data_IF_866430712863
#
_entry.id   IF_866430712863
#
_cell.length_a   1.000
_cell.length_b   1.000
_cell.length_c   1.000
_cell.angle_alpha   90.00
_cell.angle_beta   90.00
_cell.angle_gamma   90.00
#
_symmetry.space_group_name_H-M   'P 1'
#
loop_
_entity.id
_entity.type
_entity.pdbx_description
1 polymer ?
#
# COMPACT_ATOMS: atom_id res chain seq x y z
N UNK A 1 19.06 11.20 -5.95
CA UNK A 1 18.48 11.75 -6.19
C UNK A 1 17.09 10.59 -6.54
N UNK A 2 15.53 11.44 -5.97
CA UNK A 2 14.20 10.31 -6.52
C UNK A 2 13.00 10.76 -7.61
N UNK A 3 12.44 9.70 -8.05
CA UNK A 3 11.49 10.07 -9.44
C UNK A 3 12.30 10.88 -10.58
N UNK A 4 11.83 10.42 -11.27
CA UNK A 4 12.63 10.53 -13.08
C UNK A 4 12.97 12.46 -13.56
N UNK A 5 12.34 12.80 -12.99
CA UNK A 5 12.94 14.44 -13.21
C UNK A 5 14.30 14.48 -12.70
N UNK A 6 14.08 14.57 -10.93
CA UNK A 6 15.12 14.53 -10.33
C UNK A 6 16.23 13.95 -11.03
N UNK A 7 15.96 12.36 -10.84
CA UNK A 7 16.81 11.51 -11.32
C UNK A 7 17.32 11.93 -12.64
N UNK A 8 16.91 12.42 -13.79
CA UNK A 8 17.52 12.54 -15.10
C UNK A 8 18.18 14.02 -14.57
N UNK A 9 17.48 15.30 -14.33
CA UNK A 9 18.43 16.55 -14.12
C UNK A 9 19.66 16.52 -12.99
N UNK A 10 18.72 16.47 -11.73
CA UNK A 10 20.45 16.11 -10.63
C UNK A 10 21.37 15.16 -11.18
N UNK A 11 20.89 13.64 -11.53
CA UNK A 11 21.82 12.76 -12.02
C UNK A 11 22.70 13.72 -13.05
N UNK A 12 22.66 13.91 -14.15
CA UNK A 12 23.34 14.60 -15.50
C UNK A 12 24.14 15.54 -14.19
N UNK A 13 23.61 16.90 -13.80
CA UNK A 13 24.35 17.96 -12.69
C UNK A 13 25.46 17.34 -12.43
N UNK A 14 24.76 16.51 -11.42
CA UNK A 14 25.97 15.77 -10.17
C UNK A 14 27.42 14.81 -11.53
N UNK A 15 26.69 14.46 -12.28
CA UNK A 15 27.96 13.95 -13.28
C UNK A 15 28.86 14.95 -13.73
N UNK A 16 27.76 16.11 -14.01
CA UNK A 16 29.10 17.47 -14.74
C UNK A 16 29.70 18.28 -13.81
N UNK A 17 29.19 17.81 -11.86
CA UNK A 17 29.73 18.73 -11.08
C UNK A 17 31.64 17.49 -10.98
N UNK A 18 31.37 16.35 -11.60
CA UNK A 18 32.78 15.55 -11.44
C UNK A 18 32.20 14.27 -10.11
N UNK A 19 30.63 14.51 -9.88
CA UNK A 19 30.01 13.23 -8.82
C UNK A 19 30.60 12.13 -9.27
N UNK A 20 30.65 10.87 -8.96
CA UNK A 20 30.86 9.45 -9.79
C UNK A 20 29.46 8.62 -8.74
N UNK A 21 29.81 8.64 -7.69
CA UNK A 21 28.60 8.10 -6.74
C UNK A 21 26.85 8.53 -6.76
N UNK A 22 26.54 8.50 -7.62
CA UNK A 22 25.19 8.87 -8.35
C UNK A 22 24.41 7.82 -7.77
N UNK A 23 22.88 7.78 -6.94
CA UNK A 23 22.22 6.74 -7.08
C UNK A 23 20.83 7.11 -7.62
N UNK A 24 20.06 6.66 -8.30
CA UNK A 24 18.95 7.16 -8.56
C UNK A 24 17.62 5.96 -7.84
N UNK A 25 16.21 6.69 -7.31
CA UNK A 25 15.46 6.10 -6.66
C UNK A 25 14.06 6.06 -7.34
N UNK A 26 13.28 4.98 -7.48
CA UNK A 26 12.24 4.68 -8.09
C UNK A 26 11.26 4.39 -7.23
N UNK A 27 10.19 4.66 -7.13
CA UNK A 27 8.89 4.79 -5.92
C UNK A 27 7.85 4.63 -6.21
N UNK A 28 7.92 4.54 -7.62
CA UNK A 28 6.40 4.03 -8.54
C UNK A 28 6.16 2.87 -9.25
N UNK A 29 5.16 2.41 -9.38
CA UNK A 29 5.21 0.97 -10.25
C UNK A 29 5.92 1.29 -11.89
N UNK A 30 5.29 2.68 -12.03
CA UNK A 30 5.12 2.94 -13.79
C UNK A 30 4.20 2.48 -14.25
N UNK A 31 2.79 2.06 -13.67
CA UNK A 31 2.01 1.32 -14.55
C UNK A 31 1.41 2.72 -15.38
N UNK A 32 0.99 3.62 -14.37
CA UNK A 32 0.35 4.98 -15.21
C UNK A 32 1.49 6.02 -16.12
N UNK A 33 2.17 5.05 -16.10
CA UNK A 33 3.29 5.75 -16.85
C UNK A 33 2.93 6.22 -18.92
N UNK A 34 2.08 5.12 -18.90
CA UNK A 34 1.06 5.29 -20.74
C UNK A 34 -0.26 6.35 -20.41
N UNK A 35 -0.77 6.26 -19.32
CA UNK A 35 -1.83 7.67 -19.45
C UNK A 35 -1.06 8.60 -18.85
N UNK A 36 0.49 9.43 -18.69
CA UNK A 36 0.98 10.36 -18.14
C UNK A 36 0.92 11.33 -19.58
N UNK A 37 2.06 12.60 -19.02
CA UNK A 37 1.91 13.45 -20.05
C UNK A 37 3.18 12.81 -20.79
N UNK A 38 3.20 13.40 -22.41
CA UNK A 38 4.29 13.47 -23.15
C UNK A 38 5.68 13.66 -22.20
N UNK A 39 5.74 14.34 -21.79
CA UNK A 39 6.92 15.30 -21.19
C UNK A 39 7.20 14.37 -20.17
N UNK A 40 6.43 13.53 -19.09
CA UNK A 40 6.76 12.83 -18.28
C UNK A 40 7.52 11.28 -18.99
N UNK A 41 6.62 10.81 -20.51
CA UNK A 41 7.08 9.68 -20.87
C UNK A 41 8.50 9.77 -21.59
N UNK A 42 8.57 10.99 -22.21
CA UNK A 42 10.08 11.78 -22.70
C UNK A 42 10.71 11.60 -21.87
N UNK A 43 10.93 12.24 -20.35
CA UNK A 43 11.92 11.68 -18.97
C UNK A 43 12.12 10.45 -18.86
N UNK A 44 11.10 9.51 -18.47
CA UNK A 44 11.23 8.18 -18.58
C UNK A 44 12.15 7.63 -19.33
N UNK A 45 11.85 7.68 -20.90
CA UNK A 45 12.79 7.25 -21.85
C UNK A 45 14.08 7.58 -21.98
N UNK A 46 14.53 8.77 -21.00
CA UNK A 46 15.81 9.21 -21.62
C UNK A 46 16.67 9.12 -20.12
N UNK A 47 15.74 8.76 -18.85
CA UNK A 47 16.14 7.72 -18.06
C UNK A 47 16.43 6.68 -17.85
N UNK A 48 15.57 6.05 -18.90
CA UNK A 48 16.02 4.32 -19.11
C UNK A 48 17.30 4.47 -19.89
N UNK A 49 17.45 5.18 -21.40
CA UNK A 49 18.67 5.10 -21.91
C UNK A 49 20.00 5.57 -21.09
N UNK A 50 19.61 6.10 -20.22
CA UNK A 50 21.26 6.68 -19.21
C UNK A 50 21.46 5.76 -18.31
N UNK A 51 20.33 5.36 -17.76
CA UNK A 51 20.55 4.38 -16.65
C UNK A 51 21.56 3.58 -16.44
N UNK A 52 22.65 3.19 -17.72
CA UNK A 52 23.71 2.26 -17.43
C UNK A 52 24.96 3.45 -17.37
N UNK A 53 24.73 4.29 -17.64
CA UNK A 53 26.06 5.15 -17.80
C UNK A 53 26.08 6.65 -16.31
N UNK A 54 24.45 7.03 -16.22
CA UNK A 54 24.80 8.07 -15.33
C UNK A 54 24.46 7.50 -13.51
N UNK A 55 23.42 6.40 -12.88
CA UNK A 55 23.99 6.15 -11.53
C UNK A 55 25.04 4.93 -11.73
N UNK A 56 25.18 4.75 -10.78
CA UNK A 56 25.91 3.19 -10.06
C UNK A 56 24.91 2.81 -9.61
N UNK A 57 23.67 2.68 -8.97
CA UNK A 57 22.73 1.95 -8.27
C UNK A 57 21.39 2.74 -8.60
N UNK A 58 20.37 2.52 -8.68
CA UNK A 58 18.60 2.74 -9.20
C UNK A 58 18.13 1.60 -8.04
N UNK A 59 17.69 2.25 -6.74
CA UNK A 59 17.59 1.80 -6.16
C UNK A 59 15.56 1.84 -6.25
N UNK A 60 14.91 0.81 -5.87
CA UNK A 60 13.38 0.39 -6.23
C UNK A 60 12.76 0.10 -4.65
N UNK A 61 11.77 0.63 -5.14
CA UNK A 61 10.90 0.68 -3.78
C UNK A 61 10.22 -0.78 -3.18
N UNK A 62 9.79 -1.27 -4.49
CA UNK A 62 9.15 -2.53 -5.22
C UNK A 62 9.89 -3.23 -6.31
N UNK A 63 9.66 -4.80 -5.95
CA UNK A 63 10.46 -5.78 -7.18
C UNK A 63 8.95 -5.43 -8.48
N UNK A 64 8.00 -5.42 -8.13
CA UNK A 64 7.15 -4.90 -9.41
C UNK A 64 7.81 -4.04 -10.53
N UNK A 65 7.98 -2.73 -9.48
CA UNK A 65 8.72 -1.57 -9.76
C UNK A 65 10.04 -1.88 -10.63
N UNK A 66 10.87 -2.65 -10.23
CA UNK A 66 12.09 -3.11 -10.93
C UNK A 66 11.39 -3.75 -11.93
N UNK A 67 11.29 -4.69 -11.94
CA UNK A 67 10.70 -5.28 -12.85
C UNK A 67 10.20 -4.86 -14.61
N UNK A 68 8.82 -3.71 -14.20
CA UNK A 68 8.55 -3.19 -15.27
C UNK A 68 9.28 -1.89 -15.71
N UNK A 69 10.68 -1.39 -14.89
CA UNK A 69 11.49 -0.68 -15.32
C UNK A 69 12.47 -1.12 -16.16
N UNK A 70 12.82 -2.44 -15.64
CA UNK A 70 13.85 -3.25 -16.95
C UNK A 70 13.41 -3.38 -18.07
N UNK A 71 12.02 -3.73 -18.13
CA UNK A 71 11.11 -3.94 -19.32
C UNK A 71 10.85 -2.68 -20.19
N UNK A 72 11.04 -1.09 -19.43
CA UNK A 72 10.56 0.30 -20.13
C UNK A 72 12.18 0.46 -20.69
N UNK A 73 13.76 -0.40 -20.28
CA UNK A 73 14.98 -0.22 -20.98
C UNK A 73 15.76 -0.01 -19.38
N UNK A 74 15.27 0.43 -18.50
CA UNK A 74 16.61 0.52 -17.46
C UNK A 74 18.02 -0.97 -17.21
N UNK A 75 18.51 -0.55 -16.54
CA UNK A 75 20.04 -1.24 -16.56
C UNK A 75 19.15 -2.58 -15.52
N UNK A 76 18.99 -3.40 -15.62
CA UNK A 76 19.00 -4.12 -14.70
C UNK A 76 20.10 -4.85 -13.12
N UNK A 77 20.68 -4.77 -14.07
CA UNK A 77 22.04 -5.10 -13.28
C UNK A 77 22.50 -3.93 -11.77
N UNK A 78 21.79 -2.74 -12.07
CA UNK A 78 21.81 -1.42 -11.77
C UNK A 78 20.98 -1.68 -10.49
N UNK A 79 19.75 -2.13 -10.77
CA UNK A 79 18.99 -2.10 -9.73
C UNK A 79 18.77 -3.15 -8.59
N UNK A 80 18.55 -2.62 -7.35
CA UNK A 80 18.21 -2.86 -6.21
C UNK A 80 17.19 -2.49 -5.41
N UNK A 81 16.28 -3.57 -5.03
CA UNK A 81 14.63 -3.38 -4.54
C UNK A 81 15.00 -3.07 -2.82
N UNK A 82 15.32 -1.96 -2.41
CA UNK A 82 14.85 -1.91 -1.04
C UNK A 82 13.36 -1.47 -0.27
N UNK A 83 12.47 -2.40 -0.11
CA UNK A 83 11.70 -2.32 0.14
C UNK A 83 11.41 -1.20 1.55
N UNK A 84 10.11 -0.39 1.79
CA UNK A 84 10.09 0.17 2.78
C UNK A 84 10.09 -0.22 4.31
N UNK A 85 10.40 0.45 5.19
CA UNK A 85 10.32 -0.23 6.55
C UNK A 85 9.68 1.01 7.41
N UNK A 86 9.40 0.14 8.22
CA UNK A 86 8.18 0.92 8.99
C UNK A 86 9.13 0.84 10.68
N UNK A 87 8.50 2.10 11.29
CA UNK A 87 8.93 2.36 13.00
C UNK A 87 7.61 1.42 13.67
N UNK A 88 8.16 0.03 14.12
CA UNK A 88 7.03 -1.07 15.00
C UNK A 88 7.21 -0.89 16.08
N UNK A 89 7.40 0.12 16.56
CA UNK A 89 7.01 0.79 17.69
C UNK A 89 6.07 1.55 18.09
N UNK A 90 5.67 2.27 16.62
CA UNK A 90 4.67 3.37 16.12
C UNK A 90 3.63 2.06 16.19
N UNK A 91 3.82 1.13 14.89
CA UNK A 91 2.58 0.46 13.85
C UNK A 91 2.95 -0.85 15.15
N UNK A 92 1.71 -1.10 15.72
CA UNK A 92 1.80 -2.33 16.80
C UNK A 92 0.13 -2.36 17.25
N UNK A 93 0.05 -3.49 18.04
CA UNK A 93 -1.22 -3.82 18.50
C UNK A 93 -1.66 -3.26 19.98
N UNK A 94 -2.59 -2.22 19.82
CA UNK A 94 -3.40 -1.23 20.77
C UNK A 94 -4.58 -1.34 21.15
N UNK A 95 -5.15 -2.28 22.18
CA UNK A 95 -6.67 -2.67 22.36
C UNK A 95 -7.06 -1.05 22.86
N UNK A 96 -5.93 0.24 23.39
CA UNK A 96 -7.06 1.11 24.10
C UNK A 96 -7.57 2.21 23.13
N UNK A 97 -6.19 2.13 21.84
CA UNK A 97 -6.30 2.93 20.37
C UNK A 97 -7.46 1.93 19.85
N UNK A 98 -7.68 1.19 19.59
CA UNK A 98 -9.16 -0.01 19.13
C UNK A 98 -10.26 0.48 19.53
N UNK A 99 -10.31 0.69 21.18
CA UNK A 99 -11.41 0.82 22.00
C UNK A 99 -12.07 2.37 21.86
N UNK A 100 -11.10 3.33 21.55
CA UNK A 100 -11.34 4.91 21.48
C UNK A 100 -11.65 5.14 20.07
N UNK A 101 -11.03 4.38 18.99
CA UNK A 101 -11.03 4.89 17.54
C UNK A 101 -13.07 3.81 17.02
N UNK A 102 -12.93 3.32 18.00
CA UNK A 102 -14.53 2.11 17.40
C UNK A 102 -15.71 3.23 18.10
N UNK A 103 -15.26 3.86 19.01
CA UNK A 103 -15.87 4.43 19.86
C UNK A 103 -16.41 5.80 18.91
N UNK A 104 -15.60 6.53 18.77
CA UNK A 104 -15.78 7.70 17.32
C UNK A 104 -16.16 7.33 16.28
N UNK A 105 -16.50 5.99 16.22
CA UNK A 105 -17.26 5.56 14.57
C UNK A 105 -18.38 5.13 15.02
N UNK A 106 -18.98 4.99 16.81
CA UNK A 106 -20.04 4.64 16.78
C UNK A 106 -20.59 3.21 16.69
N UNK A 107 -18.76 2.48 16.83
CA UNK A 107 -19.25 0.84 16.75
C UNK A 107 -19.10 0.39 18.15
N UNK A 108 -19.65 -0.94 18.05
CA UNK A 108 -19.71 -1.48 19.21
C UNK A 108 -18.15 -2.73 19.16
N UNK A 109 -17.56 -2.83 20.09
CA UNK A 109 -16.34 -4.01 20.30
C UNK A 109 -16.28 -5.15 19.70
N UNK A 110 -17.32 -5.84 19.58
CA UNK A 110 -17.65 -6.93 18.55
C UNK A 110 -18.17 -6.88 17.23
N UNK A 111 -18.85 -5.56 16.66
CA UNK A 111 -18.72 -5.10 15.48
C UNK A 111 -17.56 -5.87 14.56
N UNK A 112 -17.86 -6.57 13.18
CA UNK A 112 -17.47 -7.10 12.21
C UNK A 112 -16.84 -5.57 12.00
N UNK A 113 -15.36 -5.05 11.36
CA UNK A 113 -15.11 -3.56 10.74
C UNK A 113 -14.46 -4.19 9.53
N UNK A 114 -14.53 -4.14 8.50
CA UNK A 114 -12.79 -3.75 7.15
C UNK A 114 -13.09 -2.27 7.13
N UNK A 115 -11.87 -2.15 6.78
CA UNK A 115 -11.36 -0.34 6.21
C UNK A 115 -10.23 -0.45 5.33
N UNK A 116 -10.61 0.66 4.30
CA UNK A 116 -9.84 1.30 3.45
C UNK A 116 -9.47 1.98 3.55
N UNK A 117 -7.82 2.25 4.15
CA UNK A 117 -6.87 3.80 4.38
C UNK A 117 -6.24 4.30 2.93
N UNK A 118 -6.93 4.96 2.28
CA UNK A 118 -6.50 5.37 1.36
C UNK A 118 -7.08 6.66 0.78
N UNK A 119 -6.49 7.79 0.19
CA UNK A 119 -7.04 8.79 -0.44
C UNK A 119 -7.87 8.47 -1.72
N UNK A 120 -9.03 9.45 -2.16
CA UNK A 120 -10.43 8.96 -2.67
C UNK A 120 -9.35 8.75 -4.30
N UNK A 121 -9.35 8.13 -4.96
CA UNK A 121 -8.45 8.68 -6.04
C UNK A 121 -8.89 6.73 -6.83
N UNK A 122 -8.95 7.13 -8.33
CA UNK A 122 -9.44 6.32 -8.87
C UNK A 122 -8.97 4.69 -9.13
N UNK A 123 -7.39 5.12 -8.17
CA UNK A 123 -6.17 4.05 -8.48
C UNK A 123 -7.15 3.02 -7.32
N UNK A 124 -6.76 3.83 -6.53
CA UNK A 124 -7.71 3.39 -5.18
C UNK A 124 -8.67 2.22 -5.02
N UNK A 125 -9.37 2.27 -6.15
CA UNK A 125 -10.83 1.54 -6.74
C UNK A 125 -12.18 1.50 -5.87
N UNK A 126 -11.79 2.18 -4.65
CA UNK A 126 -12.97 2.42 -3.51
C UNK A 126 -14.66 1.75 -4.93
N UNK A 127 -14.88 2.02 -5.42
CA UNK A 127 -15.69 1.28 -6.61
C UNK A 127 -15.98 -0.32 -6.45
N UNK A 128 -14.87 -0.70 -6.62
CA UNK A 128 -14.69 -2.38 -6.15
C UNK A 128 -15.19 -2.88 -4.62
N UNK A 129 -14.92 -2.33 -3.84
CA UNK A 129 -14.66 -2.43 -2.32
C UNK A 129 -16.36 -2.15 -2.23
N UNK A 130 -16.77 -1.23 -2.76
CA UNK A 130 -17.89 -0.68 -1.95
C UNK A 130 -19.05 -1.51 -3.11
N UNK A 131 -19.02 -2.27 -4.12
CA UNK A 131 -19.39 -3.32 -4.70
C UNK A 131 -19.32 -4.76 -4.07
N UNK A 132 -18.30 -4.79 -3.73
CA UNK A 132 -17.75 -6.32 -2.85
C UNK A 132 -18.47 -6.07 -1.69
N UNK A 133 -19.03 -5.09 -1.04
CA UNK A 133 -19.63 -4.98 0.20
C UNK A 133 -21.00 -4.87 0.09
N UNK A 134 -21.80 -4.35 -1.28
CA UNK A 134 -22.92 -4.79 -1.55
C UNK A 134 -23.23 -6.13 -1.93
N UNK A 135 -22.50 -6.87 -2.52
CA UNK A 135 -22.31 -8.17 -2.83
C UNK A 135 -22.81 -9.03 -1.35
N UNK A 136 -21.40 -9.00 -0.58
CA UNK A 136 -21.96 -9.23 0.57
C UNK A 136 -23.30 -8.89 1.41
N UNK A 137 -23.80 -7.82 1.64
CA UNK A 137 -24.92 -7.67 2.19
C UNK A 137 -26.26 -8.39 0.94
N UNK A 138 -26.07 -8.12 -0.16
CA UNK A 138 -27.40 -8.78 -0.95
C UNK A 138 -27.35 -10.35 -0.48
N UNK A 139 -26.42 -10.49 -0.60
CA UNK A 139 -26.29 -12.52 -0.08
C UNK A 139 -26.42 -12.34 1.10
N UNK A 140 -26.54 -11.90 2.08
CA UNK A 140 -27.06 -12.43 3.95
C UNK A 140 -25.48 -12.79 4.02
N UNK A 141 -24.38 -12.47 3.54
CA UNK A 141 -23.08 -12.80 4.27
C UNK A 141 -22.04 -12.14 5.27
N UNK A 142 -22.94 -10.77 4.94
CA UNK A 142 -22.29 -9.33 5.78
C UNK A 142 -22.58 -9.56 7.20
N UNK A 143 -22.69 -10.30 8.33
CA UNK A 143 -22.92 -10.72 9.47
C UNK A 143 -23.14 -9.01 10.79
N UNK A 144 -23.28 -8.33 9.98
CA UNK A 144 -23.55 -6.90 10.37
C UNK A 144 -21.82 -6.34 9.99
N UNK A 145 -21.68 -6.71 9.03
CA UNK A 145 -20.65 -5.80 8.31
C UNK A 145 -20.36 -4.53 8.68
N UNK A 146 -19.46 -3.71 8.94
CA UNK A 146 -19.68 -2.48 8.74
C UNK A 146 -17.75 -1.75 7.91
N UNK A 147 -18.42 -1.01 7.15
CA UNK A 147 -16.80 -0.50 6.07
C UNK A 147 -16.51 0.89 6.48
N UNK A 148 -15.21 0.77 7.22
CA UNK A 148 -14.90 2.02 7.54
C UNK A 148 -14.09 2.60 6.27
N UNK A 149 -13.88 3.68 5.81
CA UNK A 149 -13.14 4.54 4.52
C UNK A 149 -12.22 5.72 5.50
N UNK A 150 -11.22 5.72 5.64
CA UNK A 150 -10.08 6.83 6.14
C UNK A 150 -9.17 7.24 4.99
N UNK A 151 -9.20 8.30 4.86
CA UNK A 151 -8.58 9.51 4.05
C UNK A 151 -8.76 10.88 3.19
N UNK A 152 -7.98 11.44 2.63
CA UNK A 152 -8.29 12.69 1.74
C UNK A 152 -9.85 12.20 1.21
N UNK A 153 -10.62 12.83 0.92
CA UNK A 153 -11.83 12.69 -0.26
C UNK A 153 -12.60 11.85 0.98
N UNK A 154 -12.43 11.09 1.68
CA UNK A 154 -13.36 9.78 2.48
C UNK A 154 -14.64 10.31 3.55
N UNK A 155 -15.16 11.45 2.93
CA UNK A 155 -16.51 12.36 4.13
C UNK A 155 -17.17 12.93 3.33
N UNK A 156 -18.40 12.89 3.92
CA UNK A 156 -19.91 12.90 3.15
C UNK A 156 -19.64 14.46 2.22
N UNK A 157 -18.98 15.20 1.98
CA UNK A 157 -18.87 16.62 1.02
C UNK A 157 -18.46 15.82 -0.06
N UNK A 158 -18.06 14.63 -0.60
CA UNK A 158 -17.52 13.82 -1.83
C UNK A 158 -19.06 13.26 -2.30
N UNK A 159 -19.09 13.92 -3.08
CA UNK A 159 -20.51 14.08 -3.53
C UNK A 159 -21.01 12.20 -4.27
N UNK A 160 -19.51 11.99 -5.54
CA UNK A 160 -19.52 11.28 -6.15
C UNK A 160 -19.24 9.66 -5.11
N UNK A 161 -18.84 9.98 -4.24
CA UNK A 161 -18.52 9.08 -3.48
C UNK A 161 -19.97 8.73 -2.69
N UNK A 162 -20.46 9.48 -2.02
CA UNK A 162 -22.15 9.10 -1.30
C UNK A 162 -22.61 9.11 -2.44
N UNK A 163 -23.15 9.52 -3.81
CA UNK A 163 -23.50 8.98 -4.60
C UNK A 163 -23.81 7.55 -5.12
N UNK A 164 -22.48 7.23 -4.93
CA UNK A 164 -22.26 5.79 -5.12
C UNK A 164 -22.54 4.95 -3.66
N UNK A 165 -22.32 5.19 -2.65
CA UNK A 165 -23.14 4.54 -1.39
C UNK A 165 -24.44 4.43 -1.84
N UNK A 166 -24.90 5.60 -2.02
CA UNK A 166 -26.58 5.61 -1.98
C UNK A 166 -26.94 4.81 -3.26
N UNK A 167 -26.40 4.67 -4.18
CA UNK A 167 -26.56 4.08 -5.38
C UNK A 167 -26.57 2.37 -5.10
N UNK A 168 -25.83 1.88 -4.20
CA UNK A 168 -25.10 0.41 -3.80
C UNK A 168 -26.07 -0.30 -2.57
N UNK A 169 -26.83 1.08 -2.05
CA UNK A 169 -28.04 1.18 -0.59
C UNK A 169 -27.06 0.81 0.75
N UNK A 170 -25.71 1.41 0.78
CA UNK A 170 -25.13 1.25 1.61
C UNK A 170 -24.52 2.53 3.19
N UNK A 171 -25.52 2.92 3.36
CA UNK A 171 -25.45 4.33 4.11
C UNK A 171 -25.64 3.46 5.58
N UNK A 172 -26.00 2.48 5.91
CA UNK A 172 -26.22 2.19 7.31
C UNK A 172 -24.92 1.26 7.28
N UNK A 173 -24.17 0.63 6.12
CA UNK A 173 -23.32 -0.21 6.63
C UNK A 173 -21.90 0.53 6.03
N UNK A 174 -21.63 1.52 6.01
CA UNK A 174 -20.29 2.86 5.12
C UNK A 174 -20.20 4.36 6.53
N UNK A 175 -19.07 4.34 6.93
CA UNK A 175 -18.49 5.21 7.79
C UNK A 175 -17.40 6.03 6.97
N UNK A 176 -17.53 6.69 6.40
CA UNK A 176 -16.94 7.73 6.37
C UNK A 176 -16.03 8.94 6.90
N UNK A 177 -14.94 8.27 7.36
CA UNK A 177 -14.19 8.65 9.22
C UNK A 177 -12.96 9.68 8.36
N UNK A 178 -13.06 10.49 6.75
CA UNK A 178 -12.03 11.36 6.71
C UNK A 178 -10.54 11.34 7.02
N UNK A 179 -9.81 12.12 6.54
CA UNK A 179 -8.63 11.81 6.70
C UNK A 179 -8.17 11.73 8.45
N UNK A 180 -6.91 11.27 8.58
CA UNK A 180 -6.69 10.67 9.93
C UNK A 180 -5.25 11.00 10.15
N UNK A 181 -3.96 11.62 11.20
CA UNK A 181 -3.29 11.94 11.59
C UNK A 181 -2.92 10.61 13.11
N UNK A 182 -3.91 10.05 12.96
CA UNK A 182 -3.19 8.87 14.03
C UNK A 182 -3.62 7.55 13.08
N UNK A 183 -3.25 6.97 11.89
CA UNK A 183 -3.43 5.84 11.15
C UNK A 183 -2.67 4.76 11.99
N UNK A 184 -1.94 4.50 12.69
CA UNK A 184 -1.93 3.19 14.00
C UNK A 184 -2.98 3.15 14.74
N UNK A 185 -3.78 4.45 15.00
CA UNK A 185 -5.37 3.95 16.08
C UNK A 185 -6.44 3.41 14.65
N UNK A 186 -5.99 3.97 13.80
CA UNK A 186 -7.44 3.81 12.48
C UNK A 186 -7.03 1.97 12.26
N UNK A 187 -5.98 1.74 12.13
CA UNK A 187 -5.56 0.21 11.88
C UNK A 187 -6.21 -0.80 13.17
N UNK A 188 -5.65 -0.10 14.21
CA UNK A 188 -6.35 -0.82 15.33
C UNK A 188 -7.64 -1.47 15.37
N UNK A 189 -8.56 -0.41 15.13
CA UNK A 189 -9.87 -0.43 14.83
C UNK A 189 -10.59 -1.08 14.23
N UNK A 190 -9.76 -1.68 13.23
CA UNK A 190 -10.06 -2.42 11.83
C UNK A 190 -9.83 -4.44 12.21
N UNK A 191 -11.20 -4.73 11.76
CA UNK A 191 -11.06 -6.57 12.22
C UNK A 191 -10.23 -6.83 10.06
N UNK A 192 -10.19 -6.68 9.95
CA UNK A 192 -9.72 -6.87 8.31
C UNK A 192 -9.12 -5.92 7.40
N UNK A 193 -8.58 -5.22 7.34
CA UNK A 193 -7.96 -3.92 6.33
C UNK A 193 -8.10 -4.77 4.47
N UNK A 194 -8.35 -3.61 3.84
CA UNK A 194 -9.00 -4.24 2.64
C UNK A 194 -7.96 -2.85 1.70
N UNK A 195 -6.90 -3.85 0.91
CA UNK A 195 -6.60 -2.90 -0.81
C UNK A 195 -7.13 -3.49 -1.47
N UNK A 196 -8.21 -2.13 -2.23
CA UNK A 196 -9.19 -2.73 -3.42
C UNK A 196 -8.59 -2.50 -4.60
N UNK A 197 -7.37 -1.45 -4.47
CA UNK A 197 -6.69 -0.83 -5.44
C UNK A 197 -6.48 -1.87 -6.96
N UNK A 198 -7.05 -1.23 -7.77
CA UNK A 198 -6.42 -1.30 -9.68
C UNK A 198 -5.09 -0.87 -9.96
N UNK A 199 -3.94 -0.46 -9.03
CA UNK A 199 -2.40 -0.22 -9.45
C UNK A 199 -2.07 0.36 -7.82
N UNK A 200 -0.53 -0.22 -7.79
CA UNK A 200 0.08 0.24 -6.45
C UNK A 200 1.31 0.06 -7.22
N UNK A 201 2.17 0.06 -6.28
CA UNK A 201 4.15 0.27 -6.59
C UNK A 201 4.13 -0.88 -5.04
N UNK A 202 4.46 0.04 -4.01
CA UNK A 202 4.68 -0.91 -2.52
C UNK A 202 3.87 -0.49 -1.78
N UNK A 203 2.44 -0.51 -1.64
CA UNK A 203 1.48 -0.19 -0.51
C UNK A 203 1.68 -0.50 0.64
N UNK A 204 1.88 1.09 1.50
CA UNK A 204 2.60 1.02 2.83
C UNK A 204 1.69 1.15 3.76
N UNK A 205 -0.32 0.73 3.11
CA UNK A 205 -0.92 0.66 4.25
C UNK A 205 -0.96 -0.59 4.86
N UNK A 206 -0.79 -2.04 3.82
CA UNK A 206 -0.97 -3.19 3.94
C UNK A 206 0.25 -3.26 4.97
N UNK A 207 1.31 -3.01 5.26
CA UNK A 207 2.32 -2.93 6.25
C UNK A 207 1.88 -2.78 7.29
N UNK A 208 1.53 -1.53 7.49
CA UNK A 208 1.33 -0.72 8.65
C UNK A 208 0.24 -1.29 9.22
N UNK A 209 -0.75 -2.23 8.36
CA UNK A 209 -2.42 -2.46 9.08
C UNK A 209 -1.56 -4.04 9.73
N UNK A 210 -0.98 -5.48 9.20
CA UNK A 210 -0.04 -5.92 9.31
C UNK A 210 0.52 -6.28 10.68
N UNK A 211 1.87 -4.57 10.68
CA UNK A 211 2.03 -4.09 11.81
C UNK A 211 1.40 -4.04 13.15
N UNK A 212 0.03 -3.54 12.58
CA UNK A 212 -1.09 -3.61 13.65
C UNK A 212 -1.66 -4.81 14.34
N UNK A 213 -1.64 -6.08 13.63
CA UNK A 213 -1.72 -7.19 13.93
C UNK A 213 -3.02 -7.32 13.31
N UNK A 214 -3.33 -6.68 11.93
CA UNK A 214 -5.21 -6.86 11.50
C UNK A 214 -4.73 -7.50 10.16
N UNK A 215 -5.47 -8.27 9.81
CA UNK A 215 -5.76 -9.51 8.98
C UNK A 215 -5.99 -8.89 7.83
N UNK A 216 -5.19 -9.08 6.73
CA UNK A 216 -5.01 -8.08 4.91
C UNK A 216 -5.95 -9.20 4.00
N UNK A 217 -6.78 -8.50 3.05
CA UNK A 217 -6.93 -8.78 1.76
C UNK A 217 -7.00 -7.73 1.02
N UNK A 218 -5.95 -7.91 -0.01
CA UNK A 218 -5.22 -7.36 -1.06
C UNK A 218 -5.36 -7.95 -2.37
N UNK A 219 -5.48 -6.91 -3.11
CA UNK A 219 -5.94 -7.28 -4.49
C UNK A 219 -4.30 -7.07 -5.34
N UNK A 220 -4.33 -8.37 -6.53
CA UNK A 220 -2.88 -8.52 -6.66
C UNK A 220 -2.34 -7.20 -7.63
N UNK A 221 -1.46 -6.11 -6.84
CA UNK A 221 -0.96 -5.09 -7.84
C UNK A 221 0.21 -4.86 -6.81
N UNK A 222 1.00 -4.10 -7.92
CA UNK A 222 2.35 -3.77 -7.07
C UNK A 222 2.86 -4.61 -6.60
N UNK A 223 3.51 -4.72 -5.43
CA UNK A 223 4.06 -5.64 -4.02
C UNK A 223 2.86 -6.19 -3.32
N UNK A 224 1.92 -5.97 -3.31
CA UNK A 224 0.68 -6.24 -1.98
C UNK A 224 0.76 -8.08 -2.24
N UNK A 225 0.93 -8.58 -3.29
CA UNK A 225 0.62 -10.17 -2.49
C UNK A 225 2.21 -10.49 -1.96
N UNK A 226 3.42 -9.56 -2.58
CA UNK A 226 4.54 -10.14 -2.05
C UNK A 226 4.98 -9.45 -0.64
N UNK A 227 3.64 -8.27 0.17
CA UNK A 227 3.90 -7.70 0.83
C UNK A 227 3.66 -8.79 2.24
N UNK A 228 2.56 -9.11 1.83
CA UNK A 228 1.12 -10.25 2.65
C UNK A 228 1.87 -11.83 2.89
N UNK A 229 2.92 -12.06 1.46
CA UNK A 229 3.18 -13.19 1.50
C UNK A 229 1.91 -14.75 1.59
N UNK A 230 1.95 -15.08 2.06
CA UNK A 230 1.21 -16.42 2.89
C UNK A 230 0.18 -15.98 4.34
N UNK A 231 0.63 -14.63 4.54
CA UNK A 231 -0.26 -14.62 5.66
C UNK A 231 -1.44 -13.70 5.67
N UNK A 232 -1.65 -13.46 4.60
CA UNK A 232 -3.22 -12.88 4.36
C UNK A 232 -3.79 -12.93 2.76
N UNK A 233 -5.07 -12.63 2.19
CA UNK A 233 -5.91 -13.44 1.39
C UNK A 233 -5.41 -12.49 -0.36
N UNK A 234 -4.82 -13.00 -1.55
CA UNK A 234 -4.39 -11.73 -3.06
C UNK A 234 -6.08 -12.42 -3.23
N UNK A 235 -6.16 -11.52 -3.87
CA UNK A 235 -7.27 -11.18 -5.25
C UNK A 235 -7.37 -11.14 -6.18
N UNK A 236 -7.69 -11.17 -7.29
CA UNK A 236 -7.46 -10.20 -8.82
C UNK A 236 -8.30 -9.29 -8.86
N UNK A 237 -7.69 -7.74 -9.38
CA UNK A 237 -7.88 -6.68 -9.26
C UNK A 237 -9.65 -6.33 -9.83
N UNK A 238 -9.85 -5.11 -9.65
CA UNK A 238 -11.46 -4.84 -10.49
C UNK A 238 -12.51 -6.40 -10.51
N UNK A 239 -12.42 -6.84 -9.50
CA UNK A 239 -13.22 -8.04 -9.24
C UNK A 239 -14.04 -7.69 -7.97
N UNK A 240 -14.90 -7.51 -7.80
CA UNK A 240 -15.43 -6.86 -7.04
C UNK A 240 -16.26 -8.36 -6.09
N UNK A 241 -16.85 -9.73 -7.11
CA UNK A 241 -17.37 -10.52 -6.04
C UNK A 241 -16.13 -11.19 -5.73
N UNK A 242 -14.60 -11.56 -6.45
CA UNK A 242 -13.76 -12.06 -5.94
C UNK A 242 -13.11 -11.32 -5.07
N UNK A 243 -13.49 -10.04 -4.02
CA UNK A 243 -12.86 -9.34 -3.36
C UNK A 243 -13.86 -9.44 -2.19
N UNK A 244 -15.20 -9.77 -2.90
CA UNK A 244 -16.36 -10.46 -1.46
C UNK A 244 -15.93 -11.65 -0.84
N UNK A 245 -15.67 -12.76 -1.83
CA UNK A 245 -15.13 -13.78 -1.30
C UNK A 245 -13.88 -13.72 -0.26
N UNK A 246 -13.14 -12.82 -0.61
CA UNK A 246 -11.72 -12.92 -0.05
C UNK A 246 -12.30 -12.17 1.49
N UNK A 247 -12.93 -11.27 1.28
CA UNK A 247 -13.11 -10.14 2.59
C UNK A 247 -14.09 -11.05 3.52
N UNK A 248 -15.17 -11.89 2.92
CA UNK A 248 -16.01 -13.29 3.64
C UNK A 248 -15.19 -14.39 4.32
N UNK A 249 -13.75 -14.73 3.94
CA UNK A 249 -13.37 -15.71 4.37
C UNK A 249 -12.24 -14.98 5.46
N UNK A 250 -11.63 -13.74 4.90
CA UNK A 250 -11.08 -13.45 6.03
C UNK A 250 -12.10 -12.69 7.55
N UNK A 251 -13.37 -12.73 7.61
CA UNK A 251 -14.04 -12.21 8.53
C UNK A 251 -14.59 -13.55 8.98
N UNK A 252 -14.23 -14.79 8.25
CA UNK A 252 -14.81 -15.75 9.20
C UNK A 252 -13.59 -16.61 10.07
N UNK A 253 -12.65 -16.09 9.65
CA UNK A 253 -11.06 -16.66 9.91
C UNK A 253 -10.77 -15.75 11.38
N UNK A 254 -11.14 -14.10 11.22
CA UNK A 254 -11.22 -13.45 13.03
C UNK A 254 -12.09 -14.05 13.42
N UNK A 255 -13.40 -14.40 12.91
CA UNK A 255 -14.70 -14.74 13.79
C UNK A 255 -14.08 -15.99 14.89
N UNK A 256 -13.19 -16.86 13.70
CA UNK A 256 -12.85 -18.02 14.69
C UNK A 256 -11.44 -17.96 15.46
N UNK A 257 -10.60 -17.30 15.21
CA UNK A 257 -8.88 -17.07 15.68
C UNK A 257 -9.64 -15.86 16.76
N UNK A 258 -10.23 -14.93 16.90
CA UNK A 258 -10.21 -13.67 16.91
C UNK A 258 -9.47 -12.53 16.52
N UNK A 259 -9.28 -11.31 16.39
CA UNK A 259 -8.95 -10.05 15.29
C UNK A 259 -7.38 -10.28 15.48
N UNK A 260 -6.89 -10.37 16.78
CA UNK A 260 -5.25 -10.09 17.38
C UNK A 260 -4.87 -11.86 16.68
N UNK A 261 -5.00 -12.53 16.79
CA UNK A 261 -4.58 -13.67 16.71
C UNK A 261 -4.75 -14.28 14.89
N UNK A 262 -5.55 -13.58 14.27
CA UNK A 262 -5.56 -13.71 12.72
C UNK A 262 -4.17 -12.98 11.77
N UNK A 263 -3.93 -11.52 12.70
CA UNK A 263 -3.11 -11.13 12.16
C UNK A 263 -1.84 -11.19 12.05
N UNK A 264 -1.52 -12.26 13.82
CA UNK A 264 -0.13 -12.65 13.78
C UNK A 264 0.74 -12.94 13.52
N UNK A 265 0.26 -13.61 12.16
CA UNK A 265 1.78 -14.15 11.27
C UNK A 265 1.86 -13.22 10.18
N UNK A 266 0.99 -12.32 9.73
CA UNK A 266 1.32 -11.09 9.38
C UNK A 266 2.14 -10.21 9.79
N UNK A 267 1.73 -9.98 11.38
CA UNK A 267 2.98 -8.82 12.16
C UNK A 267 4.24 -9.91 12.44
N UNK A 268 4.48 -10.77 12.48
CA UNK A 268 5.46 -11.22 12.22
C UNK A 268 6.55 -11.65 11.25
N UNK A 269 5.36 -11.06 10.17
CA UNK A 269 6.23 -11.53 8.85
C UNK A 269 6.96 -9.78 8.23
N UNK A 270 6.12 -8.97 8.89
CA UNK A 270 6.44 -7.22 8.66
C UNK A 270 7.68 -7.21 9.80
N UNK A 271 7.67 -7.57 10.61
CA UNK A 271 8.68 -7.90 11.64
C UNK A 271 10.24 -8.18 11.56
N UNK A 272 10.34 -8.98 10.44
CA UNK A 272 11.33 -9.98 9.83
C UNK A 272 12.16 -9.08 8.85
N UNK A 273 10.85 -8.27 7.65
CA UNK A 273 11.18 -8.27 7.06
C UNK A 273 11.19 -6.91 6.59
N UNK A 274 10.06 -5.78 7.35
CA UNK A 274 10.10 -4.53 7.00
C UNK A 274 9.90 -3.70 8.05
N UNK A 275 11.10 -4.24 9.03
CA UNK A 275 11.41 -3.20 10.01
C UNK A 275 12.67 -2.24 9.18
N UNK A 276 11.94 -0.69 10.20
CA UNK A 276 12.99 0.34 9.70
C UNK A 276 14.27 0.82 9.53
N UNK A 277 14.92 -0.34 10.62
CA UNK A 277 16.16 -0.53 10.93
C UNK A 277 17.30 -0.99 10.20
N UNK A 278 16.39 -2.21 9.49
CA UNK A 278 16.88 -3.03 8.25
C UNK A 278 16.85 -2.38 6.87
N UNK A 279 15.33 -1.59 6.75
CA UNK A 279 15.80 -0.67 5.54
C UNK A 279 16.46 0.55 5.49
N UNK A 280 17.07 1.06 6.43
CA UNK A 280 18.59 2.02 6.48
C UNK A 280 19.59 1.06 6.35
N UNK A 281 19.78 0.11 6.94
CA UNK A 281 21.15 -0.97 6.48
C UNK A 281 21.67 -1.06 5.29
N UNK A 282 19.83 -1.70 4.72
CA UNK A 282 20.05 -1.80 3.58
C UNK A 282 20.46 -0.78 2.48
N UNK A 283 20.07 0.45 2.67
CA UNK A 283 19.97 1.68 1.90
C UNK A 283 21.71 1.93 2.29
N UNK A 284 22.16 1.97 3.68
CA UNK A 284 23.76 2.11 3.76
C UNK A 284 24.92 1.10 2.90
N UNK A 285 24.31 -0.06 2.83
CA UNK A 285 25.09 -1.30 2.34
C UNK A 285 25.23 -0.72 0.89
N UNK A 286 23.88 -0.16 0.09
CA UNK A 286 24.04 0.59 -1.13
C UNK A 286 25.02 1.79 -1.33
N UNK A 287 25.26 2.66 -0.47
CA UNK A 287 25.69 4.32 -0.64
C UNK A 287 26.86 3.36 -0.31
N UNK A 288 27.60 2.65 0.77
CA UNK A 288 28.89 2.40 0.79
C UNK A 288 29.50 1.58 -0.79
N UNK A 289 28.53 1.02 -1.12
CA UNK A 289 29.20 -0.19 -2.26
C UNK A 289 29.44 1.02 -3.76
N UNK A 290 28.55 2.36 -3.98
CA UNK A 290 28.73 3.21 -4.90
C UNK A 290 29.61 4.11 -4.34
N UNK A 291 30.24 4.37 -3.43
CA UNK A 291 31.23 5.27 -2.96
C UNK A 291 32.09 4.66 -2.57
N UNK A 292 32.51 3.82 -2.73
CA UNK A 292 33.99 2.95 -2.52
C UNK A 292 34.56 2.88 -1.14
N UNK A 293 33.31 3.54 -0.24
CA UNK A 293 34.03 3.46 1.20
C UNK A 293 34.04 1.99 1.63
N UNK A 294 35.34 1.56 2.27
CA UNK A 294 35.11 -0.02 2.89
C UNK A 294 34.69 0.38 4.48
N UNK A 295 33.92 -0.51 5.13
CA UNK A 295 33.52 -0.62 6.13
C UNK A 295 34.62 -0.72 7.28
#
# INVERSE_FOLDING_TARGET
TWMYHADLIGGLAARLAGVRAIAWGIRNSGAHLERSSRSARLVLRACALLSGSVPRAIVCAAQNAAERHAEKGYRRDRMVVVSNGYDLSRYAPDALARARVRAQWGLSEDAPVIGCVARWDPLKDHANLLRAVAALVRDGRDAGLRCVLVGRGMAPDNAELAALIDKLDLRERVILAGPSDDVPAVMNGLDVHVLSSCAEGFPNVVAEAMACGVYCVVTDVGDAAYIVGDTGIVVPPEQAEALARGIETALCDVAARGSGRAGEAGRARVLENFDLARMVQRYLAVWRRISGVQA
#
